data_IF_777852056108
#
_entry.id   IF_777852056108
#
_cell.length_a   1.000
_cell.length_b   1.000
_cell.length_c   1.000
_cell.angle_alpha   90.00
_cell.angle_beta   90.00
_cell.angle_gamma   90.00
#
_symmetry.space_group_name_H-M   'P 1'
#
loop_
_entity.id
_entity.type
_entity.pdbx_description
1 polymer ?
#
# COMPACT_ATOMS: atom_id res chain seq x y z
N UNK A 1 -9.83 -1.20 29.23
CA UNK A 1 -8.65 -1.89 28.81
C UNK A 1 -8.66 -2.83 27.70
N UNK A 2 -9.39 -3.96 27.52
CA UNK A 2 -9.90 -4.85 26.75
C UNK A 2 -9.63 -4.51 25.39
N UNK A 3 -10.38 -3.32 24.65
CA UNK A 3 -10.61 -2.61 23.40
C UNK A 3 -9.30 -2.36 23.18
N UNK A 4 -8.02 -1.78 23.42
CA UNK A 4 -7.15 -1.38 23.60
C UNK A 4 -5.91 -2.42 22.78
N UNK A 5 -6.22 -4.09 22.98
CA UNK A 5 -5.46 -5.35 23.03
C UNK A 5 -6.20 -5.87 21.97
N UNK A 6 -7.25 -5.75 20.90
CA UNK A 6 -7.70 -6.34 20.45
C UNK A 6 -7.58 -5.51 18.98
N UNK A 7 -7.69 -3.92 19.26
CA UNK A 7 -6.87 -2.74 18.20
C UNK A 7 -5.84 -2.21 18.02
N UNK A 8 -4.62 -3.18 19.23
CA UNK A 8 -3.12 -2.86 18.65
C UNK A 8 -2.75 -4.40 18.08
N UNK A 9 -3.50 -5.21 18.14
CA UNK A 9 -3.14 -6.61 17.38
C UNK A 9 -3.42 -6.07 15.54
N UNK A 10 -4.40 -5.43 15.37
CA UNK A 10 -4.41 -4.79 13.87
C UNK A 10 -3.60 -3.36 13.85
N UNK A 11 -3.50 -2.65 14.45
CA UNK A 11 -2.70 -1.45 14.17
C UNK A 11 -1.14 -1.90 14.11
N UNK A 12 -0.72 -2.74 15.14
CA UNK A 12 0.88 -3.26 14.65
C UNK A 12 0.78 -3.96 13.39
N UNK A 13 -0.42 -4.89 13.04
CA UNK A 13 -0.12 -5.35 11.70
C UNK A 13 -0.39 -4.40 10.18
N UNK A 14 -0.85 -3.19 10.63
CA UNK A 14 -1.11 -2.50 9.51
C UNK A 14 -0.75 -0.80 9.61
N UNK A 15 -1.08 -0.05 10.58
CA UNK A 15 -0.99 1.39 10.70
C UNK A 15 0.60 1.31 10.98
N UNK A 16 1.12 1.03 12.26
CA UNK A 16 2.79 0.36 12.91
C UNK A 16 3.56 0.18 11.57
N UNK A 17 2.94 -0.90 11.01
CA UNK A 17 3.79 -1.52 10.10
C UNK A 17 4.11 -0.61 8.83
N UNK A 18 3.25 0.09 8.03
CA UNK A 18 3.48 1.19 7.32
C UNK A 18 4.00 2.12 7.73
N UNK A 19 4.33 2.93 9.16
CA UNK A 19 4.86 3.64 9.49
C UNK A 19 6.61 3.13 9.40
N UNK A 20 6.73 2.51 9.92
CA UNK A 20 7.96 1.85 10.11
C UNK A 20 8.51 1.00 9.36
N UNK A 21 7.78 1.21 7.72
CA UNK A 21 8.54 1.03 6.80
C UNK A 21 8.67 1.82 5.81
N UNK A 22 7.62 3.22 6.03
CA UNK A 22 8.49 4.47 5.36
C UNK A 22 9.27 5.27 6.12
N UNK A 23 9.64 5.04 7.43
CA UNK A 23 10.92 5.44 7.97
C UNK A 23 12.17 4.35 7.09
N UNK A 24 11.86 3.47 7.42
CA UNK A 24 12.83 2.44 6.38
C UNK A 24 13.54 2.71 5.28
N UNK A 25 12.59 3.59 4.65
CA UNK A 25 13.11 4.08 2.71
C UNK A 25 13.16 5.45 2.68
N UNK A 26 12.97 6.34 3.85
CA UNK A 26 13.06 7.92 4.19
C UNK A 26 14.63 7.74 3.38
N UNK A 27 16.16 7.17 3.82
CA UNK A 27 17.04 7.92 3.80
C UNK A 27 17.22 7.17 1.82
N UNK A 28 16.86 6.13 2.01
CA UNK A 28 16.74 6.28 0.00
C UNK A 28 16.33 6.87 -1.02
N UNK A 29 14.89 7.11 -0.25
CA UNK A 29 14.00 8.14 -1.16
C UNK A 29 14.55 9.46 -0.67
N UNK A 30 15.59 10.10 -0.42
CA UNK A 30 15.72 11.08 0.76
C UNK A 30 17.28 11.75 -0.14
N UNK A 31 17.80 10.45 -0.86
CA UNK A 31 18.96 10.36 -1.80
C UNK A 31 18.94 10.78 -2.85
N UNK A 32 17.95 9.79 -3.27
CA UNK A 32 17.09 9.62 -4.79
C UNK A 32 16.63 11.45 -5.03
N UNK A 33 15.69 11.98 -4.17
CA UNK A 33 15.56 13.27 -4.56
C UNK A 33 16.83 14.43 -4.47
N UNK A 34 17.36 14.32 -3.38
CA UNK A 34 18.75 15.43 -3.41
C UNK A 34 19.50 15.27 -4.99
N UNK A 35 19.28 14.30 -5.47
CA UNK A 35 20.01 14.28 -7.19
C UNK A 35 18.82 14.87 -7.82
N UNK A 36 17.91 14.80 -7.81
CA UNK A 36 17.06 15.44 -8.67
C UNK A 36 16.47 17.31 -8.31
N UNK A 37 16.35 17.70 -7.19
CA UNK A 37 16.56 19.00 -6.76
C UNK A 37 17.71 20.06 -7.44
N UNK A 38 18.22 19.50 -8.10
CA UNK A 38 20.03 20.58 -8.51
C UNK A 38 19.07 21.60 -9.89
N UNK A 39 19.21 22.72 -9.47
CA UNK A 39 18.80 23.74 -10.23
C UNK A 39 17.26 24.04 -10.51
N UNK A 40 15.90 23.28 -9.66
CA UNK A 40 14.98 23.59 -10.12
C UNK A 40 14.14 24.18 -8.54
N UNK A 41 12.82 25.38 -8.82
CA UNK A 41 12.86 25.88 -7.53
C UNK A 41 12.18 24.98 -6.80
N UNK A 42 12.43 25.49 -5.46
CA UNK A 42 11.81 24.61 -4.16
C UNK A 42 10.18 24.48 -4.21
N UNK A 43 9.40 25.60 -4.86
CA UNK A 43 8.28 25.33 -4.86
C UNK A 43 7.58 24.34 -6.07
N UNK A 44 8.11 24.26 -7.46
CA UNK A 44 7.72 23.47 -8.27
C UNK A 44 8.85 21.67 -7.99
N UNK A 45 9.21 21.75 -7.27
CA UNK A 45 9.80 20.75 -6.64
C UNK A 45 9.27 20.44 -5.61
N UNK A 46 8.49 20.90 -4.55
CA UNK A 46 7.38 20.39 -3.99
C UNK A 46 5.97 19.96 -4.23
N UNK A 47 5.90 20.66 -5.07
CA UNK A 47 4.25 20.18 -5.90
C UNK A 47 4.48 19.00 -6.61
N UNK A 48 5.63 18.95 -7.81
CA UNK A 48 5.84 17.91 -8.43
C UNK A 48 5.91 16.52 -7.62
N UNK A 49 6.80 16.86 -6.41
CA UNK A 49 6.90 15.87 -5.30
C UNK A 49 5.97 14.85 -4.80
N UNK A 50 4.69 15.96 -4.48
CA UNK A 50 3.03 16.15 -3.99
C UNK A 50 2.44 15.31 -4.95
N UNK A 51 2.17 15.80 -6.29
CA UNK A 51 0.97 15.37 -7.41
C UNK A 51 1.80 13.81 -7.88
N UNK A 52 2.90 13.82 -8.54
CA UNK A 52 3.36 12.47 -9.40
C UNK A 52 2.75 11.44 -8.54
N UNK A 53 3.29 11.23 -7.24
CA UNK A 53 3.24 9.92 -6.26
C UNK A 53 1.73 9.36 -6.17
N UNK A 54 1.57 10.43 -5.53
CA UNK A 54 -0.25 10.55 -5.43
C UNK A 54 -1.40 10.08 -6.65
N UNK A 55 -0.87 10.83 -7.66
CA UNK A 55 -1.33 10.08 -9.10
C UNK A 55 -1.03 8.44 -9.18
N UNK A 56 -0.05 8.18 -9.66
CA UNK A 56 0.83 6.68 -9.28
C UNK A 56 -0.25 5.97 -8.16
N UNK A 57 -0.23 6.25 -7.53
CA UNK A 57 -1.02 5.34 -5.94
C UNK A 57 -2.56 5.02 -6.26
N UNK A 58 -3.03 6.62 -6.70
CA UNK A 58 -4.30 6.37 -6.95
C UNK A 58 -4.83 5.42 -8.33
N UNK A 59 -3.81 5.76 -9.08
CA UNK A 59 -4.11 4.68 -10.53
C UNK A 59 -3.78 2.85 -10.05
N UNK A 60 -2.57 3.06 -9.09
CA UNK A 60 -2.52 2.12 -8.93
C UNK A 60 -3.53 0.93 -7.89
N UNK A 61 -3.86 1.77 -6.80
CA UNK A 61 -5.29 1.52 -5.85
C UNK A 61 -7.02 1.24 -6.60
N UNK A 62 -6.84 2.17 -7.81
CA UNK A 62 -8.33 2.02 -8.34
C UNK A 62 -7.98 0.67 -9.29
N UNK A 63 -6.86 0.75 -9.83
CA UNK A 63 -6.98 -0.71 -11.51
C UNK A 63 -6.96 -1.72 -9.95
N UNK A 64 -5.67 -2.41 -9.39
CA UNK A 64 -5.32 -3.56 -8.68
C UNK A 64 -6.31 -3.80 -7.69
N UNK A 65 -6.65 -2.68 -6.75
CA UNK A 65 -7.61 -2.69 -5.97
C UNK A 65 -9.31 -2.74 -6.37
N UNK A 66 -9.92 -2.23 -7.56
CA UNK A 66 -10.83 -2.30 -8.08
C UNK A 66 -10.91 -3.76 -8.81
N UNK A 67 -10.31 -4.01 -9.62
CA UNK A 67 -9.88 -5.63 -10.10
C UNK A 67 -9.97 -6.89 -9.29
N UNK A 68 -8.80 -6.46 -7.79
CA UNK A 68 -9.38 -7.40 -6.44
C UNK A 68 -10.95 -7.53 -6.56
N UNK A 69 -11.11 -6.33 -5.87
CA UNK A 69 -12.63 -6.59 -5.06
C UNK A 69 -13.67 -7.16 -6.46
N UNK A 70 -13.88 -6.52 -7.67
CA UNK A 70 -14.70 -6.85 -8.68
C UNK A 70 -14.32 -8.43 -9.00
N UNK A 71 -13.20 -8.96 -8.90
CA UNK A 71 -12.70 -10.47 -8.71
C UNK A 71 -13.47 -11.58 -7.60
N UNK A 72 -14.07 -10.62 -6.41
CA UNK A 72 -14.39 -10.98 -5.77
C UNK A 72 -15.94 -10.96 -5.62
N UNK A 73 -16.15 -9.82 -5.55
CA UNK A 73 -17.87 -9.62 -6.14
C UNK A 73 -18.73 -9.93 -7.02
N UNK A 74 -18.19 -9.73 -8.58
CA UNK A 74 -18.83 -10.25 -9.66
C UNK A 74 -18.07 -11.52 -10.69
N UNK A 75 -17.30 -12.29 -9.88
CA UNK A 75 -17.26 -13.79 -10.49
C UNK A 75 -17.47 -14.67 -9.11
N UNK A 76 -18.14 -14.19 -8.17
CA UNK A 76 -18.29 -14.47 -6.58
C UNK A 76 -17.01 -15.83 -6.68
N UNK A 77 -15.73 -15.40 -7.06
CA UNK A 77 -14.13 -16.29 -6.44
C UNK A 77 -13.95 -15.86 -5.34
N UNK A 78 -14.38 -16.11 -4.21
CA UNK A 78 -13.85 -16.20 -2.80
C UNK A 78 -12.80 -16.99 -2.79
N UNK A 79 -11.79 -15.84 -2.42
CA UNK A 79 -10.18 -16.20 -1.94
C UNK A 79 -9.92 -17.11 -0.85
N UNK A 80 -11.11 -17.58 -0.18
CA UNK A 80 -11.05 -18.64 0.67
C UNK A 80 -11.33 -19.95 -0.11
N UNK A 81 -12.38 -19.66 -0.87
CA UNK A 81 -12.79 -21.34 -1.26
C UNK A 81 -12.35 -22.10 -2.23
N UNK A 82 -11.47 -21.37 -2.97
CA UNK A 82 -10.77 -22.30 -3.86
C UNK A 82 -9.06 -21.99 -3.09
N UNK A 83 -9.18 -22.07 -2.10
CA UNK A 83 -7.75 -21.67 -1.11
C UNK A 83 -8.40 -23.79 0.23
N UNK A 84 -9.95 -23.46 0.27
CA UNK A 84 -10.70 -24.81 0.54
C UNK A 84 -10.55 -25.97 -0.31
N UNK A 85 -10.92 -25.64 -2.00
CA UNK A 85 -10.61 -26.88 -2.56
C UNK A 85 -9.43 -27.35 -3.05
N UNK A 86 -8.64 -26.23 -3.20
CA UNK A 86 -7.21 -26.84 -3.53
C UNK A 86 -6.40 -27.63 -2.38
N UNK A 87 -6.74 -26.74 -1.31
CA UNK A 87 -6.34 -27.92 0.26
C UNK A 87 -7.73 -29.33 0.11
N UNK A 88 -8.55 -29.48 -0.20
CA UNK A 88 -9.56 -30.90 -0.70
C UNK A 88 -8.81 -31.75 -1.79
N UNK A 89 -8.26 -30.93 -3.04
CA UNK A 89 -7.78 -31.56 -3.93
C UNK A 89 -6.29 -32.11 -3.56
N UNK A 90 -5.66 -32.32 -2.20
CA UNK A 90 -4.23 -32.53 -2.31
C UNK A 90 -4.87 -33.71 -0.99
N UNK A 91 -5.55 -34.83 -1.54
CA UNK A 91 -5.64 -35.86 -1.07
C UNK A 91 -5.72 -36.81 -1.84
#
# INVERSE_FOLDING_TARGET
MNFIRQNAAWLRSWTIFYWAWRIAWVPFVATFIARVSKGITVREFVIAVLIIPSVVCALWFGVFGGTGIYMEHVLGLDAGRLRSCCAAARV
#
